data_IF_242749874272
#
_entry.id   IF_242749874272
#
_cell.length_a   1.000
_cell.length_b   1.000
_cell.length_c   1.000
_cell.angle_alpha   90.00
_cell.angle_beta   90.00
_cell.angle_gamma   90.00
#
_symmetry.space_group_name_H-M   'P 1'
#
loop_
_entity.id
_entity.type
_entity.pdbx_description
1 polymer ?
#
# COMPACT_ATOMS: atom_id res chain seq x y z
N UNK A 1 -3.21 -9.94 20.19
CA UNK A 1 -2.58 -8.66 21.13
C UNK A 1 -1.74 -7.91 20.46
N UNK A 2 -0.87 -7.85 19.55
CA UNK A 2 0.04 -7.72 19.26
C UNK A 2 -0.48 -6.77 18.17
N UNK A 3 -1.59 -6.98 17.25
CA UNK A 3 -2.26 -5.74 16.03
C UNK A 3 -2.69 -4.50 16.86
N UNK A 4 -3.07 -4.37 18.40
CA UNK A 4 -3.81 -3.57 19.10
C UNK A 4 -3.05 -2.36 19.57
N UNK A 5 -1.89 -2.41 19.96
CA UNK A 5 -1.02 -2.13 20.86
C UNK A 5 0.12 -0.60 19.45
N UNK A 6 -0.09 -1.55 18.35
CA UNK A 6 0.10 -1.10 16.67
C UNK A 6 -0.68 0.28 16.16
N UNK A 7 -2.04 -0.22 16.50
CA UNK A 7 -2.81 0.75 16.20
C UNK A 7 -2.88 1.95 17.15
N UNK A 8 -2.64 2.19 18.19
CA UNK A 8 -2.29 3.17 19.29
C UNK A 8 -0.89 4.24 18.60
N UNK A 9 -0.05 3.25 18.54
CA UNK A 9 1.24 4.30 17.98
C UNK A 9 1.41 5.30 16.55
N UNK A 10 0.40 3.98 15.68
CA UNK A 10 -0.01 5.22 14.94
C UNK A 10 -0.99 5.77 15.06
N UNK A 11 -1.80 6.04 15.49
CA UNK A 11 -2.86 6.86 16.20
C UNK A 11 -2.29 8.04 16.73
N UNK A 12 -1.48 7.86 17.22
CA UNK A 12 -0.44 8.82 18.31
C UNK A 12 0.13 9.86 17.35
N UNK A 13 0.32 8.98 16.45
CA UNK A 13 1.56 9.82 15.80
C UNK A 13 1.68 10.62 15.12
N UNK A 14 -0.38 10.32 14.06
CA UNK A 14 -0.36 10.45 12.70
C UNK A 14 -1.72 11.68 13.13
N UNK A 15 -2.20 11.03 14.16
CA UNK A 15 -4.02 11.00 14.30
C UNK A 15 -4.87 10.10 13.44
N UNK A 16 -4.17 8.84 13.49
CA UNK A 16 -5.07 7.99 12.45
C UNK A 16 -6.20 7.43 13.14
N UNK A 17 -7.06 7.01 13.32
CA UNK A 17 -8.33 6.66 13.57
C UNK A 17 -8.44 5.12 14.33
N UNK A 18 -8.30 4.42 13.27
CA UNK A 18 -7.82 2.51 12.93
C UNK A 18 -7.42 2.13 12.00
N UNK A 19 -6.48 1.02 12.18
CA UNK A 19 -6.49 0.20 10.56
C UNK A 19 -7.00 -0.92 10.87
N UNK A 20 -7.95 -1.24 10.02
CA UNK A 20 -8.65 -2.21 9.68
C UNK A 20 -7.64 -2.88 8.47
N UNK A 21 -7.20 -4.15 8.10
CA UNK A 21 -6.75 -4.95 6.80
C UNK A 21 -7.96 -4.91 5.73
N UNK A 22 -7.87 -4.51 4.81
CA UNK A 22 -9.79 -4.64 3.74
C UNK A 22 -9.73 -5.53 3.88
N UNK A 23 -9.54 -6.78 3.78
CA UNK A 23 -9.69 -8.33 4.30
C UNK A 23 -10.95 -8.44 5.45
N UNK A 24 -10.98 -7.28 6.44
CA UNK A 24 -11.64 -7.59 7.69
C UNK A 24 -13.04 -6.80 7.57
N UNK A 25 -12.86 -5.68 5.81
CA UNK A 25 -14.25 -4.77 6.29
C UNK A 25 -15.70 -5.34 5.34
N UNK A 26 -16.51 -5.04 5.60
CA UNK A 26 -17.87 -5.30 4.79
C UNK A 26 -18.01 -4.80 4.02
N UNK A 27 -17.70 -3.64 3.17
CA UNK A 27 -17.57 -2.46 2.23
C UNK A 27 -16.86 -2.61 1.14
N UNK A 28 -16.29 -3.66 0.43
CA UNK A 28 -14.73 -3.60 -0.08
C UNK A 28 -15.23 -3.60 -1.41
N UNK A 29 -14.99 -2.61 -2.72
CA UNK A 29 -14.87 -3.22 -4.15
C UNK A 29 -13.95 -3.68 -4.59
N UNK A 30 -13.72 -4.61 -5.62
CA UNK A 30 -13.08 -4.92 -6.15
C UNK A 30 -13.21 -4.59 -7.91
N UNK A 31 -11.99 -3.87 -8.31
CA UNK A 31 -11.81 -3.77 -9.60
C UNK A 31 -11.25 -4.79 -10.20
N UNK A 32 -11.20 -5.33 -11.25
CA UNK A 32 -10.22 -5.98 -12.24
C UNK A 32 -10.18 -5.79 -13.16
N UNK A 33 -8.54 -5.83 -13.13
CA UNK A 33 -8.05 -5.16 -14.83
C UNK A 33 -8.31 -6.54 -15.70
N UNK A 34 -8.24 -5.99 -17.19
CA UNK A 34 -8.83 -6.53 -18.11
C UNK A 34 -7.51 -7.33 -19.37
N UNK A 35 -6.47 -6.73 -18.68
CA UNK A 35 -4.97 -6.62 -19.58
C UNK A 35 -4.01 -7.96 -19.00
N UNK A 36 -3.27 -7.85 -19.61
CA UNK A 36 -1.94 -9.23 -19.57
C UNK A 36 -0.86 -8.27 -18.99
N UNK A 37 -0.73 -7.10 -19.63
CA UNK A 37 0.54 -6.21 -19.63
C UNK A 37 0.33 -5.60 -18.44
N UNK A 38 1.93 -5.85 -17.55
CA UNK A 38 2.53 -5.05 -16.23
C UNK A 38 2.17 -3.41 -16.66
N UNK A 39 2.85 -2.59 -17.51
CA UNK A 39 2.39 -1.75 -17.68
C UNK A 39 1.42 -0.82 -17.77
N UNK A 40 0.23 -1.71 -18.28
CA UNK A 40 -1.09 -1.21 -18.87
C UNK A 40 -1.86 -1.28 -17.40
N UNK A 41 -1.39 -2.40 -16.75
CA UNK A 41 -2.37 -2.34 -15.23
C UNK A 41 -1.68 -1.18 -14.33
N UNK A 42 -0.36 -1.43 -14.40
CA UNK A 42 0.38 0.33 -13.37
C UNK A 42 -0.53 1.45 -13.83
N UNK A 43 -0.74 1.60 -15.34
CA UNK A 43 -1.17 3.05 -15.37
C UNK A 43 -2.44 3.17 -15.09
N UNK A 44 -3.75 1.88 -15.24
CA UNK A 44 -4.76 1.70 -14.40
C UNK A 44 -4.42 2.33 -12.63
N UNK A 45 -3.87 1.49 -12.35
CA UNK A 45 -3.89 2.00 -11.02
C UNK A 45 -3.63 3.06 -10.19
N UNK A 46 -2.52 3.59 -11.52
CA UNK A 46 -1.97 5.17 -11.00
C UNK A 46 -3.34 6.30 -11.09
N UNK A 47 -3.86 5.80 -12.59
CA UNK A 47 -5.19 6.54 -12.75
C UNK A 47 -6.38 6.61 -11.33
N UNK A 48 -6.70 5.31 -11.00
CA UNK A 48 -7.59 4.81 -10.03
C UNK A 48 -7.10 5.37 -8.74
N UNK A 49 -5.63 5.67 -8.37
CA UNK A 49 -4.96 6.14 -7.19
C UNK A 49 -5.66 7.61 -7.27
N UNK A 50 -4.63 8.55 -8.18
CA UNK A 50 -4.87 10.05 -8.68
C UNK A 50 -6.46 10.34 -8.79
N UNK A 51 -7.33 9.54 -9.09
CA UNK A 51 -8.94 10.40 -9.06
C UNK A 51 -9.33 9.99 -7.63
N UNK A 52 -9.22 9.17 -7.40
CA UNK A 52 -9.50 8.84 -5.58
C UNK A 52 -9.10 9.50 -4.67
N UNK A 53 -7.49 10.06 -4.81
CA UNK A 53 -6.80 10.76 -3.60
C UNK A 53 -6.70 11.91 -3.75
N UNK A 54 -7.32 13.03 -3.51
CA UNK A 54 -7.47 14.30 -4.18
C UNK A 54 -6.66 15.03 -3.52
N UNK A 55 -5.69 14.86 -2.13
CA UNK A 55 -4.84 15.56 -1.33
C UNK A 55 -3.27 15.94 -2.36
N UNK A 56 -3.38 14.59 -3.39
CA UNK A 56 -2.44 14.50 -3.91
C UNK A 56 -1.00 14.22 -3.35
N UNK A 57 -1.42 12.81 -2.22
CA UNK A 57 -0.06 11.91 -1.60
C UNK A 57 -0.83 11.03 -0.70
N UNK A 58 -0.31 10.05 -0.56
CA UNK A 58 -0.63 8.69 -0.04
C UNK A 58 0.47 8.62 0.64
N UNK A 59 -0.23 7.32 1.87
CA UNK A 59 0.93 6.83 2.44
C UNK A 59 0.54 5.39 2.18
N UNK A 60 1.41 4.64 2.25
CA UNK A 60 1.94 3.13 2.16
C UNK A 60 2.16 2.36 3.34
N UNK A 61 1.55 1.86 3.73
CA UNK A 61 2.04 0.64 4.91
C UNK A 61 2.75 -1.23 3.84
N UNK A 62 3.68 -0.64 3.88
CA UNK A 62 4.51 -1.95 2.95
C UNK A 62 5.22 -2.46 4.38
N UNK A 63 5.00 -4.00 4.17
CA UNK A 63 5.44 -5.44 5.05
C UNK A 63 6.16 -5.68 4.24
N UNK A 64 7.31 -5.74 4.66
CA UNK A 64 9.10 -6.64 3.65
C UNK A 64 8.56 -8.41 4.40
N UNK A 65 9.00 -8.81 3.93
CA UNK A 65 8.99 -10.23 4.23
C UNK A 65 10.44 -11.02 3.75
N UNK A 66 11.22 -10.34 3.36
CA UNK A 66 12.79 -10.31 3.20
C UNK A 66 13.20 -9.15 4.19
N UNK A 67 14.21 -9.32 5.52
CA UNK A 67 14.37 -7.99 5.84
C UNK A 67 15.53 -7.66 5.11
N UNK A 68 16.06 -8.41 4.04
CA UNK A 68 17.68 -7.82 3.49
C UNK A 68 16.57 -6.86 2.64
N UNK A 69 15.37 -6.95 2.16
CA UNK A 69 14.76 -5.69 1.44
C UNK A 69 14.67 -4.71 2.06
N UNK A 70 14.28 -4.72 3.43
CA UNK A 70 13.72 -3.51 4.14
C UNK A 70 14.55 -2.22 3.95
N UNK A 71 15.68 -2.40 3.58
CA UNK A 71 16.70 -1.04 3.30
C UNK A 71 17.08 -0.39 2.02
N UNK A 72 15.74 -0.79 1.26
CA UNK A 72 15.30 -0.28 0.32
C UNK A 72 14.54 0.85 0.10
N UNK A 73 13.96 1.46 0.93
CA UNK A 73 12.81 2.40 1.48
C UNK A 73 13.36 3.40 2.50
N UNK A 74 14.80 3.31 2.60
CA UNK A 74 14.98 4.27 3.96
C UNK A 74 14.73 5.69 4.14
N UNK A 75 14.51 6.35 3.37
CA UNK A 75 13.78 7.68 3.03
C UNK A 75 12.47 7.93 3.37
N UNK A 76 11.70 8.91 4.24
CA UNK A 76 10.40 9.48 4.23
C UNK A 76 9.46 8.12 5.05
N UNK A 77 10.39 7.12 5.70
CA UNK A 77 9.83 5.75 6.56
C UNK A 77 9.61 6.25 7.78
N UNK A 78 8.19 5.76 8.36
CA UNK A 78 8.62 5.29 10.32
C UNK A 78 8.48 3.76 10.14
N UNK A 79 9.56 2.98 10.67
CA UNK A 79 9.07 1.88 11.20
C UNK A 79 8.60 1.56 11.72
N UNK A 80 7.61 0.53 12.02
CA UNK A 80 6.47 0.19 12.97
C UNK A 80 6.88 -0.73 13.57
N UNK A 81 7.32 -1.84 12.57
CA UNK A 81 7.84 -3.27 13.47
C UNK A 81 9.05 -3.68 12.77
N UNK A 82 9.73 -4.44 13.36
CA UNK A 82 10.79 -5.88 13.00
C UNK A 82 10.19 -6.81 13.72
N UNK A 83 9.78 -8.00 13.11
CA UNK A 83 9.91 -9.61 13.92
C UNK A 83 11.01 -10.14 13.21
N UNK A 84 11.37 -11.77 13.57
CA UNK A 84 12.25 -12.18 13.38
C UNK A 84 12.43 -12.38 11.49
N UNK A 85 11.11 -12.75 10.82
CA UNK A 85 10.97 -12.57 9.52
C UNK A 85 10.56 -11.88 8.83
N UNK A 86 10.29 -10.64 9.30
CA UNK A 86 8.98 -9.08 8.34
C UNK A 86 9.90 -7.70 9.02
N UNK A 87 9.54 -7.11 8.56
CA UNK A 87 9.83 -5.78 8.75
C UNK A 87 8.51 -4.68 7.67
N UNK A 88 7.48 -4.26 8.94
CA UNK A 88 6.73 -2.79 8.35
C UNK A 88 7.28 -1.59 8.54
N UNK A 89 6.77 -0.81 7.57
CA UNK A 89 6.97 0.60 7.39
C UNK A 89 5.81 1.24 7.07
N UNK A 90 5.60 2.54 7.48
CA UNK A 90 4.73 3.32 7.17
C UNK A 90 5.55 4.45 6.57
N UNK A 91 5.07 4.45 5.08
CA UNK A 91 5.93 5.78 3.92
C UNK A 91 4.93 6.59 3.24
N UNK A 92 5.74 7.94 3.09
CA UNK A 92 4.90 8.80 2.57
C UNK A 92 5.02 9.07 1.53
N UNK A 93 4.39 9.16 -0.12
CA UNK A 93 4.66 9.66 -1.10
C UNK A 93 3.74 10.22 -1.39
N UNK A 94 4.35 11.82 -2.17
CA UNK A 94 3.86 12.15 -3.75
C UNK A 94 3.03 11.53 -4.57
N UNK A 95 1.55 11.47 -4.70
CA UNK A 95 1.17 10.81 -6.04
C UNK A 95 2.08 11.20 -7.58
N UNK A 96 2.68 12.31 -7.59
CA UNK A 96 3.84 12.46 -8.97
C UNK A 96 5.12 12.16 -8.56
N UNK A 97 5.57 11.65 -7.63
CA UNK A 97 6.72 11.36 -7.28
C UNK A 97 7.35 9.65 -8.31
N UNK A 98 8.63 9.42 -9.06
CA UNK A 98 8.63 8.11 -9.47
C UNK A 98 8.83 7.25 -8.60
N UNK A 99 8.77 7.32 -7.46
CA UNK A 99 9.45 6.46 -6.29
C UNK A 99 8.21 5.35 -5.94
N UNK A 100 6.38 6.19 -6.26
CA UNK A 100 5.53 5.19 -5.98
C UNK A 100 5.31 4.50 -6.90
N UNK A 101 5.74 4.96 -8.70
CA UNK A 101 5.38 3.85 -9.26
C UNK A 101 6.27 2.62 -9.50
N UNK A 102 7.39 3.61 -9.34
CA UNK A 102 8.57 1.95 -9.01
C UNK A 102 8.23 1.04 -7.72
N UNK A 103 7.63 1.61 -6.49
CA UNK A 103 7.21 0.94 -5.54
C UNK A 103 6.01 -0.25 -6.44
N UNK A 104 4.76 0.87 -6.79
CA UNK A 104 3.86 -0.15 -7.56
C UNK A 104 3.89 -1.21 -8.76
N UNK A 105 5.37 -0.87 -9.15
CA UNK A 105 6.02 -2.19 -10.77
C UNK A 105 6.34 -2.98 -9.76
N UNK A 106 7.38 -2.94 -9.15
CA UNK A 106 8.20 -3.54 -8.05
C UNK A 106 7.04 -4.92 -7.90
N UNK A 107 5.77 -4.38 -6.64
CA UNK A 107 5.44 -5.09 -6.07
C UNK A 107 4.28 -5.80 -7.45
N UNK A 108 3.74 -5.40 -8.73
CA UNK A 108 3.16 -5.66 -9.30
C UNK A 108 3.75 -7.25 -9.88
N UNK A 109 5.30 -7.01 -10.42
CA UNK A 109 6.27 -7.91 -10.87
C UNK A 109 6.49 -9.02 -10.03
N UNK A 110 6.61 -8.70 -8.42
CA UNK A 110 6.53 -9.79 -7.46
C UNK A 110 5.66 -10.46 -7.63
N UNK A 111 4.18 -10.40 -7.57
CA UNK A 111 3.26 -11.25 -7.93
C UNK A 111 3.23 -11.98 -8.83
N UNK A 112 3.70 -11.10 -10.13
CA UNK A 112 3.55 -12.11 -11.51
C UNK A 112 5.02 -12.86 -11.34
N UNK A 113 5.76 -13.38 -10.84
CA UNK A 113 7.19 -13.82 -11.04
C UNK A 113 7.93 -13.17 -11.40
N UNK A 114 8.04 -11.35 -11.75
CA UNK A 114 9.08 -10.84 -13.05
C UNK A 114 9.97 -10.32 -11.88
N UNK A 115 11.00 -10.07 -12.92
CA UNK A 115 11.69 -9.25 -12.22
C UNK A 115 12.07 -7.69 -13.01
N UNK A 116 12.39 -6.24 -12.01
CA UNK A 116 12.97 -6.49 -10.96
C UNK A 116 11.84 -6.41 -9.78
N UNK A 117 11.99 -7.22 -8.87
CA UNK A 117 10.58 -7.55 -7.66
C UNK A 117 11.29 -7.49 -6.06
N UNK A 118 10.25 -7.17 -5.64
CA UNK A 118 10.25 -6.85 -3.89
C UNK A 118 9.51 -7.74 -3.16
N UNK A 119 9.69 -8.67 -2.41
CA UNK A 119 8.65 -9.55 -1.43
C UNK A 119 8.10 -9.02 -0.25
N UNK A 120 7.04 -7.94 -1.16
CA UNK A 120 6.32 -6.84 -0.25
C UNK A 120 4.62 -7.00 -0.36
N UNK A 121 4.40 -6.67 0.85
CA UNK A 121 2.72 -6.14 0.54
C UNK A 121 2.23 -4.95 0.77
N UNK A 122 1.66 -4.07 0.06
CA UNK A 122 1.64 -3.03 0.47
C UNK A 122 -0.22 -2.33 0.46
N UNK A 123 -0.28 -1.53 1.35
CA UNK A 123 -1.32 -0.98 1.14
C UNK A 123 -1.43 0.86 1.17
N UNK A 124 -2.00 1.28 0.06
CA UNK A 124 -2.08 2.87 -0.45
C UNK A 124 -3.58 3.10 0.41
N UNK A 125 -2.79 4.51 1.36
CA UNK A 125 -4.29 5.59 2.34
C UNK A 125 -4.16 6.37 1.74
N UNK A 126 -5.37 7.06 1.76
CA UNK A 126 -5.76 8.26 2.00
C UNK A 126 -6.48 8.95 3.65
N UNK A 127 -5.67 9.44 4.25
CA UNK A 127 -6.50 9.60 6.17
C UNK A 127 -7.44 11.05 5.79
N UNK A 128 -7.21 12.01 4.80
CA UNK A 128 -7.82 12.90 4.63
C UNK A 128 -9.41 12.42 3.73
N UNK A 129 -8.94 11.52 2.77
CA UNK A 129 -10.42 11.61 1.87
C UNK A 129 -10.76 9.81 2.29
N UNK A 130 -10.55 9.47 3.90
CA UNK A 130 -10.54 8.19 4.24
C UNK A 130 -10.95 7.05 3.72
N UNK A 131 -9.89 7.00 2.28
CA UNK A 131 -9.78 5.69 1.15
C UNK A 131 -8.48 4.82 1.45
N UNK A 132 -9.13 3.11 1.58
CA UNK A 132 -7.35 2.35 1.53
C UNK A 132 -8.15 1.66 0.04
N UNK A 133 -6.58 1.29 -0.47
CA UNK A 133 -6.29 0.58 -1.47
C UNK A 133 -5.49 -0.59 -1.59
N UNK A 134 -5.52 -1.35 -2.08
CA UNK A 134 -4.69 -2.91 -1.69
C UNK A 134 -4.84 -3.54 -3.59
N UNK A 135 -2.86 -3.56 -4.09
CA UNK A 135 -3.02 -3.85 -5.55
C UNK A 135 -2.59 -5.75 -5.30
N UNK A 136 -3.08 -6.20 -6.21
CA UNK A 136 -2.49 -7.44 -6.25
C UNK A 136 -2.08 -8.17 -7.69
N UNK A 137 -1.45 -8.97 -7.37
CA UNK A 137 -1.29 -10.25 -8.51
C UNK A 137 -1.36 -9.65 -9.90
N UNK A 138 -2.99 -10.28 -10.47
CA UNK A 138 -3.04 -10.51 -11.66
C UNK A 138 -4.32 -10.00 -11.97
N UNK A 139 -5.15 -9.40 -11.32
CA UNK A 139 -6.90 -9.33 -11.66
C UNK A 139 -7.61 -8.61 -10.82
N UNK A 140 -6.83 -7.52 -10.36
CA UNK A 140 -7.96 -5.83 -9.67
C UNK A 140 -6.99 -5.49 -8.41
N UNK A 141 -7.42 -4.25 -8.24
CA UNK A 141 -7.51 -4.09 -6.68
C UNK A 141 -8.96 -3.84 -5.94
N UNK A 142 -8.07 -3.78 -4.87
CA UNK A 142 -9.86 -3.72 -3.61
C UNK A 142 -9.62 -2.47 -3.29
N UNK A 143 -10.61 -1.50 -3.48
CA UNK A 143 -10.39 -0.40 -2.76
C UNK A 143 -11.98 -0.31 -1.39
N UNK A 144 -11.62 0.86 -0.32
CA UNK A 144 -12.70 0.91 0.42
C UNK A 144 -12.59 2.69 0.39
N UNK A 145 -13.79 3.01 0.33
CA UNK A 145 -14.51 3.96 0.78
C UNK A 145 -15.39 4.38 2.49
N UNK A 146 -14.38 4.73 3.18
CA UNK A 146 -14.92 4.96 4.36
C UNK A 146 -15.87 5.93 4.82
N UNK A 147 -16.80 5.85 4.46
CA UNK A 147 -18.47 6.81 4.71
C UNK A 147 -18.95 7.00 5.97
N UNK A 148 -18.53 8.27 6.43
CA UNK A 148 -19.05 8.63 8.11
C UNK A 148 -20.47 7.88 8.29
#
# INVERSE_FOLDING_TARGET
MVLKEFDEKARSTFGICSFETIKEVFRVERISFREDNVFEILEVIIALIEKNFKSGYCYVRITFWDLAESDSFSNNCLLIEINDDSAVGLYHFNLKEEGLKQLLLSHLNYELGLEPSINITAFFINFEDKIVVNVFDDRGLDYLVIND
#
